data_IF_268867230549
#
_entry.id   IF_268867230549
#
_cell.length_a   1.000
_cell.length_b   1.000
_cell.length_c   1.000
_cell.angle_alpha   90.00
_cell.angle_beta   90.00
_cell.angle_gamma   90.00
#
_symmetry.space_group_name_H-M   'P 1'
#
loop_
_entity.id
_entity.type
_entity.pdbx_description
1 polymer ?
#
# COMPACT_ATOMS: atom_id res chain seq x y z
N UNK A 1 32.71 -29.69 -1.89
CA UNK A 1 31.70 -29.79 -0.81
C UNK A 1 32.72 -28.48 0.50
N UNK A 2 32.29 -26.80 -0.06
CA UNK A 2 32.88 -26.08 0.72
C UNK A 2 32.29 -25.48 1.44
N UNK A 3 33.15 -25.85 3.35
CA UNK A 3 32.28 -25.33 4.37
C UNK A 3 32.02 -23.74 3.82
N UNK A 4 31.55 -22.92 4.24
CA UNK A 4 31.84 -21.20 4.49
C UNK A 4 31.36 -21.16 6.13
N UNK A 5 32.55 -20.61 6.43
CA UNK A 5 32.49 -20.64 8.30
C UNK A 5 32.18 -19.02 8.06
N UNK A 6 30.94 -18.52 8.51
CA UNK A 6 30.85 -16.76 8.53
C UNK A 6 30.24 -17.29 10.55
N UNK A 7 31.92 -16.11 10.65
CA UNK A 7 31.95 -15.27 12.30
C UNK A 7 30.38 -15.29 12.99
N UNK A 8 29.95 -16.28 13.81
CA UNK A 8 28.91 -15.97 14.71
C UNK A 8 29.30 -13.84 15.07
N UNK A 9 29.22 -13.02 14.10
CA UNK A 9 29.27 -11.58 15.19
C UNK A 9 28.58 -11.25 16.27
N UNK A 10 29.25 -11.41 17.36
CA UNK A 10 28.26 -11.36 18.08
C UNK A 10 27.39 -9.80 18.32
N UNK A 11 26.32 -9.33 18.38
CA UNK A 11 25.66 -8.21 18.14
C UNK A 11 26.24 -7.05 19.27
N UNK A 12 27.22 -6.44 18.41
CA UNK A 12 27.30 -4.79 18.77
C UNK A 12 26.40 -4.46 18.92
N UNK A 13 25.92 -3.55 19.56
CA UNK A 13 25.04 -2.89 19.73
C UNK A 13 25.71 -1.13 18.69
N UNK A 14 25.08 -1.48 17.61
CA UNK A 14 25.45 -0.79 16.26
C UNK A 14 25.38 0.66 16.52
N UNK A 15 25.78 1.58 16.42
CA UNK A 15 25.25 3.13 16.76
C UNK A 15 24.48 3.43 15.98
N UNK A 16 23.17 4.27 16.12
CA UNK A 16 22.32 4.49 15.62
C UNK A 16 22.84 5.67 13.95
N UNK A 17 22.01 4.84 13.14
CA UNK A 17 22.45 5.59 11.81
C UNK A 17 21.81 6.59 11.42
N UNK A 18 22.57 7.60 11.15
CA UNK A 18 22.21 8.88 11.32
C UNK A 18 22.26 10.10 9.70
N UNK A 19 21.19 10.95 9.52
CA UNK A 19 21.32 11.75 8.28
C UNK A 19 20.91 13.12 8.92
N UNK A 20 21.72 14.18 8.13
CA UNK A 20 21.45 15.62 7.75
C UNK A 20 20.75 15.99 6.87
N UNK A 21 19.40 16.32 6.50
CA UNK A 21 18.69 16.53 5.78
C UNK A 21 19.17 18.77 5.99
N UNK A 22 19.60 19.44 4.99
CA UNK A 22 19.33 20.76 4.67
C UNK A 22 18.28 21.29 4.04
N UNK A 23 17.54 21.84 4.67
CA UNK A 23 16.42 22.10 3.47
C UNK A 23 16.93 23.47 2.45
N UNK A 24 17.66 24.82 2.48
CA UNK A 24 18.55 25.54 2.12
C UNK A 24 18.18 25.67 0.68
N UNK A 25 18.03 23.82 0.23
CA UNK A 25 18.21 23.79 -1.12
C UNK A 25 16.49 23.52 -1.73
N UNK A 26 15.95 23.38 -0.66
CA UNK A 26 14.02 22.97 -1.29
C UNK A 26 13.45 24.41 -1.73
N UNK A 27 12.67 23.52 -2.66
CA UNK A 27 12.09 25.24 -2.73
C UNK A 27 10.66 25.02 -2.16
N UNK A 28 9.95 23.65 -1.96
CA UNK A 28 8.60 23.32 -1.32
C UNK A 28 8.93 22.72 -0.10
N UNK A 29 8.13 22.33 0.89
CA UNK A 29 7.84 21.42 2.31
C UNK A 29 7.71 19.93 1.90
N UNK A 30 7.09 19.82 0.15
CA UNK A 30 7.19 18.18 -0.38
C UNK A 30 8.35 17.55 -0.71
N UNK A 31 9.08 18.64 -0.91
CA UNK A 31 10.57 18.25 -1.37
C UNK A 31 11.15 17.74 -0.43
N UNK A 32 11.35 18.62 0.88
CA UNK A 32 11.77 17.82 1.86
C UNK A 32 11.03 16.76 2.59
N UNK A 33 10.03 16.59 2.43
CA UNK A 33 8.99 15.34 2.70
C UNK A 33 9.88 14.14 1.66
N UNK A 34 9.38 14.17 0.68
CA UNK A 34 10.34 13.10 -0.39
C UNK A 34 11.53 12.73 0.49
N UNK A 35 12.43 13.36 0.69
CA UNK A 35 13.85 12.85 1.21
C UNK A 35 13.72 12.30 2.34
N UNK A 36 12.85 13.24 3.21
CA UNK A 36 12.71 12.28 4.62
C UNK A 36 12.28 11.12 4.76
N UNK A 37 10.90 10.94 3.66
CA UNK A 37 10.52 9.58 3.68
C UNK A 37 11.72 8.38 2.70
N UNK A 38 12.33 8.98 1.88
CA UNK A 38 13.41 8.21 1.57
C UNK A 38 14.63 8.00 2.24
N UNK A 39 14.89 8.73 3.32
CA UNK A 39 15.63 8.29 4.52
C UNK A 39 15.34 7.35 5.47
N UNK A 40 13.84 7.97 5.40
CA UNK A 40 13.04 6.61 6.42
C UNK A 40 13.38 5.02 6.01
N UNK A 41 12.43 5.24 4.52
CA UNK A 41 12.55 4.09 4.37
C UNK A 41 14.23 3.20 3.71
N UNK A 42 15.30 3.48 4.05
CA UNK A 42 16.81 3.51 3.36
C UNK A 42 16.78 2.52 4.96
N UNK A 43 16.08 3.11 6.23
CA UNK A 43 16.39 2.21 7.18
C UNK A 43 17.55 3.24 8.25
N UNK A 44 17.64 4.63 8.19
CA UNK A 44 18.22 5.47 8.92
C UNK A 44 17.73 5.57 10.49
N UNK A 45 17.95 5.56 11.20
CA UNK A 45 17.55 5.52 12.42
C UNK A 45 17.20 6.64 13.37
N UNK A 46 17.95 8.00 13.06
CA UNK A 46 18.08 9.15 13.18
C UNK A 46 18.00 9.99 12.56
N UNK A 47 16.81 10.97 11.75
CA UNK A 47 16.60 11.98 10.76
C UNK A 47 16.85 13.43 11.29
N UNK A 48 17.90 13.98 11.18
CA UNK A 48 17.96 15.49 11.59
C UNK A 48 17.41 15.96 10.75
N UNK A 49 16.84 17.90 10.33
CA UNK A 49 16.54 18.35 9.86
C UNK A 49 16.80 19.78 10.43
N UNK A 50 17.80 20.72 9.15
CA UNK A 50 18.40 21.47 9.37
C UNK A 50 17.51 22.94 8.79
N UNK A 51 16.92 23.98 9.46
CA UNK A 51 16.24 25.05 8.59
C UNK A 51 16.77 26.14 8.99
N UNK A 52 16.54 27.20 7.49
CA UNK A 52 17.07 28.25 7.71
C UNK A 52 15.81 29.58 7.50
N UNK A 53 15.46 29.04 5.97
CA UNK A 53 14.03 29.72 6.26
C UNK A 53 12.25 28.80 6.12
N UNK A 54 11.65 29.87 6.04
CA UNK A 54 9.98 29.13 6.58
C UNK A 54 10.37 27.68 6.93
N UNK A 55 10.97 27.89 8.68
CA UNK A 55 11.23 26.93 8.89
C UNK A 55 9.62 26.53 9.98
N UNK A 56 9.21 27.44 10.27
CA UNK A 56 7.57 27.29 10.97
C UNK A 56 6.82 26.28 9.25
N UNK A 57 6.89 26.65 8.52
CA UNK A 57 5.94 25.90 7.11
C UNK A 57 6.59 24.65 7.16
N UNK A 58 7.83 24.11 6.88
CA UNK A 58 8.78 22.60 6.98
C UNK A 58 8.06 22.00 7.90
N UNK A 59 8.65 23.00 8.84
CA UNK A 59 8.18 21.56 10.17
C UNK A 59 6.90 21.27 10.53
N UNK A 60 5.79 22.12 10.40
CA UNK A 60 4.35 21.99 10.49
C UNK A 60 4.15 20.49 9.25
N UNK A 61 4.60 20.59 8.05
CA UNK A 61 4.25 20.21 7.29
C UNK A 61 5.12 18.51 7.24
N UNK A 62 6.59 18.48 8.11
CA UNK A 62 6.95 16.95 7.93
C UNK A 62 6.64 16.60 9.55
N UNK A 63 6.18 17.52 10.10
CA UNK A 63 5.06 16.44 11.47
C UNK A 63 3.89 16.16 11.12
N UNK A 64 3.51 16.70 9.93
CA UNK A 64 1.82 15.62 9.43
C UNK A 64 2.68 14.70 8.67
N UNK A 65 3.38 14.82 7.75
CA UNK A 65 3.88 13.45 7.12
C UNK A 65 4.28 12.01 7.82
N UNK A 66 4.76 12.61 8.97
CA UNK A 66 5.40 11.97 10.28
C UNK A 66 4.29 10.82 10.68
N UNK A 67 3.26 12.14 11.44
CA UNK A 67 2.07 11.28 12.03
C UNK A 67 1.29 10.26 10.99
N UNK A 68 1.26 10.95 10.05
CA UNK A 68 -0.27 10.73 9.36
C UNK A 68 0.64 9.90 7.86
N UNK A 69 1.66 9.44 7.80
CA UNK A 69 2.43 8.48 7.12
C UNK A 69 3.44 7.75 7.40
N UNK A 70 3.96 7.65 8.35
CA UNK A 70 5.18 6.81 9.11
C UNK A 70 4.55 5.87 10.15
N UNK A 71 5.47 5.01 10.59
CA UNK A 71 4.90 4.02 11.93
C UNK A 71 6.73 4.51 12.28
N UNK A 72 6.09 4.24 13.96
CA UNK A 72 7.73 4.35 14.63
C UNK A 72 8.53 5.93 14.76
N UNK A 73 8.32 6.78 14.15
CA UNK A 73 8.56 7.65 14.24
C UNK A 73 8.41 8.66 14.78
N UNK A 74 9.14 9.21 16.15
CA UNK A 74 8.90 9.93 16.95
C UNK A 74 9.70 11.69 17.23
N UNK A 75 9.41 12.46 17.30
CA UNK A 75 10.99 14.12 17.39
C UNK A 75 10.69 13.54 18.69
N UNK A 76 12.53 13.65 18.94
CA UNK A 76 13.15 13.98 19.54
C UNK A 76 14.29 14.94 20.18
N UNK A 77 13.69 15.80 19.61
CA UNK A 77 14.65 17.34 19.51
C UNK A 77 13.71 18.24 18.78
N UNK A 78 13.45 19.38 18.84
CA UNK A 78 12.79 20.52 18.13
C UNK A 78 13.39 22.10 18.36
N UNK A 79 13.84 22.78 17.89
CA UNK A 79 13.76 24.20 18.14
C UNK A 79 13.45 24.94 16.89
N UNK A 80 13.80 26.23 16.78
CA UNK A 80 13.66 27.20 15.46
C UNK A 80 14.50 26.84 14.07
N UNK A 81 15.72 26.44 14.84
CA UNK A 81 16.35 25.95 13.39
C UNK A 81 16.39 24.95 13.05
N UNK A 82 16.45 23.51 14.15
CA UNK A 82 16.59 22.09 13.70
C UNK A 82 15.14 21.53 14.53
N UNK A 83 15.23 19.94 13.65
CA UNK A 83 14.80 19.04 14.01
C UNK A 83 15.12 17.71 14.21
N UNK A 84 15.13 17.09 14.99
CA UNK A 84 15.45 15.33 15.44
C UNK A 84 14.58 14.37 15.38
N UNK A 85 14.71 13.26 14.82
CA UNK A 85 13.28 12.27 15.14
C UNK A 85 14.30 11.37 15.17
N UNK A 86 13.44 10.18 15.60
CA UNK A 86 14.21 8.91 15.71
C UNK A 86 13.33 7.62 15.44
N UNK A 87 13.38 6.64 14.85
CA UNK A 87 12.74 5.40 14.48
C UNK A 87 12.96 4.87 15.35
N UNK A 88 12.06 4.76 16.45
CA UNK A 88 11.76 3.57 17.84
C UNK A 88 11.73 2.13 17.61
N UNK A 89 10.51 1.70 16.15
CA UNK A 89 10.25 0.25 15.94
C UNK A 89 11.63 -0.73 15.69
N UNK A 90 11.77 -1.55 16.59
CA UNK A 90 12.41 -2.39 16.57
C UNK A 90 11.46 -3.57 15.13
N UNK A 91 12.66 -4.35 14.27
CA UNK A 91 11.81 -4.96 13.60
C UNK A 91 11.30 -6.32 13.96
N UNK A 92 11.34 -6.68 14.94
CA UNK A 92 10.82 -8.08 15.47
C UNK A 92 9.41 -7.73 15.92
N UNK A 93 8.98 -6.55 16.71
CA UNK A 93 7.74 -6.74 17.23
C UNK A 93 6.16 -6.61 15.70
N UNK A 94 6.68 -6.53 14.44
CA UNK A 94 5.89 -6.48 13.40
C UNK A 94 6.27 -7.56 11.90
N UNK A 95 6.31 -8.64 12.16
CA UNK A 95 6.81 -9.34 10.79
C UNK A 95 6.18 -8.79 9.92
N UNK A 96 6.63 -8.63 8.51
CA UNK A 96 6.28 -8.56 7.07
C UNK A 96 5.08 -9.17 6.78
N UNK A 97 5.21 -10.28 7.34
CA UNK A 97 3.23 -10.90 6.64
C UNK A 97 2.63 -10.40 7.53
N UNK A 98 2.52 -9.84 8.93
CA UNK A 98 1.38 -9.70 9.85
C UNK A 98 0.97 -8.06 8.96
N UNK A 99 1.96 -7.05 8.79
CA UNK A 99 1.90 -5.87 8.50
C UNK A 99 1.32 -5.92 7.08
N UNK A 100 1.19 -7.17 6.18
CA UNK A 100 0.73 -7.29 4.62
C UNK A 100 -0.61 -8.06 4.87
N UNK A 101 -0.96 -8.52 5.81
CA UNK A 101 -2.36 -9.32 6.14
C UNK A 101 -3.30 -8.06 6.47
N UNK A 102 -2.51 -7.40 7.11
CA UNK A 102 -3.29 -5.32 7.90
C UNK A 102 -3.41 -4.77 6.87
N UNK A 103 -2.74 -4.82 6.04
CA UNK A 103 -2.80 -3.76 4.61
C UNK A 103 -3.79 -4.43 4.08
N UNK A 104 -4.15 -5.93 3.64
CA UNK A 104 -4.93 -6.49 2.74
C UNK A 104 -6.35 -6.36 3.57
N UNK A 105 -6.51 -6.78 4.53
CA UNK A 105 -7.66 -6.40 5.48
C UNK A 105 -8.36 -4.87 5.29
N UNK A 106 -7.41 -4.00 5.75
CA UNK A 106 -8.12 -2.63 5.43
C UNK A 106 -8.02 -2.41 3.67
N UNK A 107 -7.88 -2.61 3.08
CA UNK A 107 -7.77 -2.56 1.33
C UNK A 107 -9.52 -2.94 1.34
N UNK A 108 -9.06 -4.20 1.55
CA UNK A 108 -10.54 -4.83 1.49
C UNK A 108 -11.70 -4.52 2.17
N UNK A 109 -11.78 -3.80 3.27
CA UNK A 109 -13.16 -2.81 3.90
C UNK A 109 -13.32 -1.86 3.04
N UNK A 110 -11.86 -0.88 2.62
CA UNK A 110 -11.81 0.25 2.02
C UNK A 110 -13.11 0.33 1.02
N UNK A 111 -12.83 -1.04 0.04
CA UNK A 111 -13.54 -1.43 -1.17
C UNK A 111 -15.01 -1.11 -0.73
N UNK A 112 -15.03 -2.28 0.33
CA UNK A 112 -16.40 -2.57 0.52
C UNK A 112 -17.00 -1.93 0.95
N UNK A 113 -16.93 -0.62 1.85
CA UNK A 113 -17.50 0.57 2.32
C UNK A 113 -17.70 1.18 1.17
N UNK A 114 -16.26 1.90 0.02
CA UNK A 114 -17.02 2.35 -1.03
C UNK A 114 -17.93 2.24 -1.63
N UNK A 115 -18.09 0.86 -1.88
CA UNK A 115 -19.35 0.40 -2.64
C UNK A 115 -19.81 0.93 -1.55
N UNK A 116 -20.83 0.72 -0.69
CA UNK A 116 -21.99 0.30 0.16
C UNK A 116 -21.90 2.10 -0.06
N UNK A 117 -21.30 2.81 0.08
CA UNK A 117 -21.25 4.34 0.01
C UNK A 117 -21.55 4.60 -1.64
N UNK A 118 -21.17 4.33 -2.05
CA UNK A 118 -21.93 4.21 -4.09
C UNK A 118 -23.28 4.09 -3.96
N UNK A 119 -23.42 2.87 -3.44
CA UNK A 119 -25.05 2.59 -3.77
C UNK A 119 -26.02 3.15 -2.63
N UNK A 120 -25.61 3.76 -1.52
CA UNK A 120 -26.53 4.31 -0.61
C UNK A 120 -26.34 6.19 -0.95
N UNK A 121 -25.76 6.34 -1.88
CA UNK A 121 -25.31 7.82 -1.81
C UNK A 121 -24.85 8.41 -0.34
N UNK A 122 -23.91 7.38 0.49
CA UNK A 122 -23.13 7.75 1.55
C UNK A 122 -21.99 8.67 1.57
N UNK A 123 -21.75 9.93 1.46
CA UNK A 123 -20.97 11.33 1.27
C UNK A 123 -19.81 10.87 2.18
N UNK A 124 -20.68 10.69 3.47
CA UNK A 124 -19.72 10.79 4.49
C UNK A 124 -18.78 9.56 4.84
N UNK A 125 -19.17 8.24 4.37
CA UNK A 125 -18.49 7.61 4.02
C UNK A 125 -17.50 7.02 2.96
N UNK A 126 -18.16 7.75 2.07
CA UNK A 126 -17.07 8.32 0.77
C UNK A 126 -16.64 8.51 1.11
N UNK A 127 -16.51 10.09 2.52
CA UNK A 127 -15.19 10.54 2.83
C UNK A 127 -14.58 9.94 3.40
N UNK A 128 -14.39 9.28 4.10
CA UNK A 128 -13.98 8.65 5.05
C UNK A 128 -13.20 7.46 4.71
N UNK A 129 -13.64 6.82 3.75
CA UNK A 129 -12.70 5.53 3.11
C UNK A 129 -11.60 6.56 2.41
N UNK A 130 -12.06 7.78 2.10
CA UNK A 130 -10.73 8.67 1.28
C UNK A 130 -9.49 8.51 1.93
N UNK A 131 -10.13 8.92 3.41
CA UNK A 131 -9.22 9.43 4.38
C UNK A 131 -8.37 8.01 5.01
N UNK A 132 -8.58 6.86 5.14
CA UNK A 132 -8.13 5.35 5.42
C UNK A 132 -6.67 4.96 4.57
N UNK A 133 -7.12 5.59 3.61
CA UNK A 133 -5.79 5.25 2.65
C UNK A 133 -4.17 5.45 3.16
N UNK A 134 -4.25 6.57 3.99
CA UNK A 134 -3.38 7.01 4.84
C UNK A 134 -2.58 5.99 5.80
N UNK A 135 -3.85 5.43 6.21
CA UNK A 135 -3.23 3.96 7.08
C UNK A 135 -3.01 2.81 6.32
N UNK A 136 -2.90 2.57 4.87
CA UNK A 136 -2.32 1.82 4.28
C UNK A 136 -1.25 2.19 3.74
N UNK A 137 -1.14 3.47 3.64
CA UNK A 137 0.30 3.87 2.85
C UNK A 137 1.32 3.87 4.47
N UNK A 138 0.71 4.22 5.25
CA UNK A 138 1.56 3.82 6.79
C UNK A 138 2.10 2.30 6.62
N UNK A 139 1.63 1.96 6.82
CA UNK A 139 2.07 0.08 6.73
C UNK A 139 2.53 -0.27 5.49
N UNK A 140 2.25 0.23 4.28
CA UNK A 140 3.43 0.31 2.67
C UNK A 140 4.53 1.11 3.21
N UNK A 141 5.33 1.97 3.56
CA UNK A 141 6.10 2.51 4.22
C UNK A 141 6.51 1.43 5.28
N UNK A 142 6.21 1.43 6.08
CA UNK A 142 7.00 0.45 7.19
C UNK A 142 7.00 -1.29 6.88
N UNK A 143 6.99 -2.02 5.69
CA UNK A 143 6.77 -2.71 5.43
C UNK A 143 8.48 -2.48 4.11
N UNK A 144 8.02 -1.64 3.14
CA UNK A 144 9.38 -1.38 2.72
C UNK A 144 10.63 -1.15 3.06
N UNK A 145 10.65 -0.25 4.31
CA UNK A 145 11.66 -0.01 4.93
C UNK A 145 12.44 -1.15 6.09
N UNK A 146 11.06 -2.50 6.56
CA UNK A 146 11.72 -3.89 6.63
C UNK A 146 12.49 -4.62 5.69
N UNK A 147 11.86 -4.26 4.28
CA UNK A 147 12.18 -5.34 3.10
C UNK A 147 13.56 -5.03 3.00
N UNK A 148 14.04 -3.37 2.94
CA UNK A 148 15.13 -3.11 2.43
C UNK A 148 16.55 -2.77 3.61
N UNK A 149 15.98 -2.92 4.62
CA UNK A 149 17.10 -3.35 6.20
C UNK A 149 17.32 -4.49 5.28
N UNK A 150 16.42 -5.72 5.73
CA UNK A 150 16.39 -6.94 5.30
C UNK A 150 17.35 -7.75 4.42
N UNK A 151 17.33 -6.79 3.17
CA UNK A 151 18.06 -6.90 2.19
C UNK A 151 19.81 -6.41 2.41
N UNK A 152 20.00 -6.15 3.44
CA UNK A 152 21.43 -5.45 3.97
C UNK A 152 21.69 -6.13 4.65
N UNK A 153 21.05 -7.02 5.69
CA UNK A 153 21.12 -7.63 6.74
C UNK A 153 20.64 -8.76 6.75
N UNK A 154 21.26 -10.19 6.59
CA UNK A 154 21.25 -11.92 6.70
C UNK A 154 20.04 -12.02 7.86
N UNK A 155 20.88 -11.31 8.72
CA UNK A 155 19.82 -12.23 10.31
C UNK A 155 18.33 -11.59 10.42
N UNK A 156 18.23 -10.07 9.84
CA UNK A 156 16.98 -9.59 9.81
C UNK A 156 15.48 -10.73 8.58
N UNK A 157 16.29 -11.06 7.75
CA UNK A 157 15.64 -11.75 6.84
C UNK A 157 14.49 -12.81 7.72
N UNK A 158 15.12 -13.91 8.59
CA UNK A 158 14.27 -14.35 9.73
C UNK A 158 13.88 -13.80 10.52
N UNK A 159 14.04 -12.45 11.17
CA UNK A 159 13.50 -11.85 12.06
C UNK A 159 12.40 -11.28 11.48
N UNK A 160 12.16 -10.40 10.36
CA UNK A 160 11.01 -9.82 9.50
C UNK A 160 9.96 -11.66 8.92
N UNK A 161 10.05 -12.40 9.15
CA UNK A 161 9.35 -13.39 9.05
C UNK A 161 9.38 -14.55 7.68
N UNK A 162 10.86 -14.08 6.77
CA UNK A 162 11.10 -14.64 5.29
C UNK A 162 12.27 -15.56 5.65
N UNK A 163 12.09 -15.87 4.12
CA UNK A 163 13.40 -17.30 4.40
C UNK A 163 14.39 -16.96 3.37
N UNK A 164 14.40 -15.75 2.36
CA UNK A 164 15.59 -15.72 1.60
C UNK A 164 15.54 -13.88 1.16
N UNK A 165 16.67 -13.11 1.18
CA UNK A 165 16.59 -12.35 0.50
C UNK A 165 16.03 -11.97 -0.68
N UNK A 166 16.22 -12.91 -1.49
CA UNK A 166 15.23 -12.97 -2.51
C UNK A 166 13.67 -12.70 -2.91
N UNK A 167 13.06 -12.90 -1.65
CA UNK A 167 11.90 -13.30 -1.24
C UNK A 167 11.27 -11.94 -0.84
N UNK A 168 12.32 -10.62 -0.35
CA UNK A 168 12.05 -8.95 -0.70
C UNK A 168 11.51 -9.04 -1.73
N UNK A 169 11.83 -9.31 -2.96
CA UNK A 169 11.63 -8.76 -4.24
C UNK A 169 10.38 -9.11 -4.65
N UNK A 170 9.74 -10.25 -3.94
CA UNK A 170 8.00 -10.60 -4.35
C UNK A 170 7.23 -9.78 -3.01
N UNK A 171 7.50 -9.70 -1.86
CA UNK A 171 6.84 -9.59 -0.98
C UNK A 171 6.52 -7.73 -0.92
N UNK A 172 8.37 -7.08 -1.60
CA UNK A 172 7.96 -5.27 -2.10
C UNK A 172 6.73 -5.37 -2.92
N UNK A 173 6.51 -6.25 -3.80
CA UNK A 173 5.69 -5.82 -5.36
C UNK A 173 4.40 -6.40 -4.57
N UNK A 174 4.08 -7.08 -3.73
CA UNK A 174 2.77 -8.03 -3.02
C UNK A 174 2.43 -6.43 -2.49
N UNK A 175 3.34 -5.96 -1.74
CA UNK A 175 3.19 -4.22 -0.39
C UNK A 175 2.63 -3.54 -1.62
N UNK A 176 2.87 -3.24 -3.06
CA UNK A 176 2.60 -2.46 -3.61
C UNK A 176 1.14 -2.62 -4.75
N UNK A 177 0.53 -3.77 -4.98
CA UNK A 177 0.06 -4.40 -5.64
C UNK A 177 -1.53 -3.78 -4.12
N UNK A 178 -1.29 -4.37 -2.93
CA UNK A 178 -2.33 -3.65 -1.80
C UNK A 178 -2.40 -2.39 -1.77
N UNK A 179 -1.58 -1.62 -2.08
CA UNK A 179 -1.51 -0.20 -1.51
C UNK A 179 -2.21 0.15 -2.94
N UNK A 180 -2.18 0.02 -3.83
CA UNK A 180 -2.66 0.15 -5.34
C UNK A 180 -4.36 -0.20 -5.35
N UNK A 181 -4.85 -1.03 -4.34
CA UNK A 181 -5.95 -1.82 -4.34
C UNK A 181 -6.65 -0.53 -3.44
N UNK A 182 -5.93 -0.30 -2.15
CA UNK A 182 -6.38 0.47 -1.66
C UNK A 182 -6.89 2.21 -2.09
N UNK A 183 -5.65 2.85 -2.93
CA UNK A 183 -5.51 3.81 -3.94
C UNK A 183 -7.15 4.11 -4.74
N UNK A 184 -7.61 2.74 -4.83
CA UNK A 184 -7.89 2.76 -6.25
C UNK A 184 -10.11 2.55 -5.47
N UNK A 185 -9.77 1.94 -4.26
CA UNK A 185 -10.92 1.65 -3.39
C UNK A 185 -11.32 3.52 -2.55
N UNK A 186 -10.22 4.22 -2.65
CA UNK A 186 -10.17 5.88 -1.62
C UNK A 186 -10.33 6.47 -3.11
N UNK A 187 -9.87 6.06 -4.61
CA UNK A 187 -10.57 7.12 -5.72
C UNK A 187 -12.43 6.52 -6.07
N UNK A 188 -13.04 5.77 -5.87
CA UNK A 188 -14.42 5.37 -5.57
C UNK A 188 -14.90 6.20 -4.72
N UNK A 189 -14.50 6.08 -3.29
CA UNK A 189 -15.32 7.31 -2.39
C UNK A 189 -14.92 8.93 -2.94
N UNK A 190 -14.16 9.28 -3.77
CA UNK A 190 -13.71 10.18 -4.12
C UNK A 190 -14.54 10.60 -5.02
N UNK A 191 -14.94 9.34 -5.99
CA UNK A 191 -15.68 10.37 -6.95
C UNK A 191 -17.65 9.93 -7.25
N UNK A 192 -17.37 8.93 -6.35
CA UNK A 192 -19.13 8.72 -5.51
C UNK A 192 -19.83 9.90 -4.94
N UNK A 193 -19.26 11.05 -4.52
CA UNK A 193 -20.11 12.37 -4.28
C UNK A 193 -20.22 13.41 -5.32
N UNK A 194 -19.71 13.22 -6.97
CA UNK A 194 -19.62 13.82 -8.11
C UNK A 194 -20.62 13.34 -9.12
N UNK A 195 -21.39 12.34 -8.47
CA UNK A 195 -22.75 11.27 -9.31
C UNK A 195 -23.87 12.01 -8.58
N UNK A 196 -24.57 12.51 -9.37
CA UNK A 196 -26.31 12.03 -9.49
C UNK A 196 -27.06 10.74 -9.34
N UNK A 197 -27.24 11.62 -7.99
CA UNK A 197 -28.91 9.90 -7.28
C UNK A 197 -29.88 10.55 -7.42
N UNK A 198 -30.55 9.17 -7.48
CA UNK A 198 -30.29 8.11 -7.40
C UNK A 198 -29.72 7.53 -8.87
N UNK A 199 -28.27 6.46 -8.49
CA UNK A 199 -28.30 5.49 -9.85
C UNK A 199 -29.27 4.34 -9.80
N UNK A 200 -29.44 4.33 -11.33
CA UNK A 200 -30.68 3.50 -11.47
C UNK A 200 -30.20 1.75 -11.24
N UNK A 201 -31.42 0.95 -10.43
CA UNK A 201 -30.62 -0.18 -9.88
C UNK A 201 -29.87 -1.52 -10.67
N UNK A 202 -30.27 -1.10 -11.82
CA UNK A 202 -29.32 -2.70 -12.86
C UNK A 202 -28.48 -2.53 -12.88
N UNK A 203 -27.23 -0.84 -13.01
CA UNK A 203 -26.32 -0.65 -12.89
C UNK A 203 -25.32 -0.73 -11.44
N UNK A 204 -26.22 -0.32 -10.38
CA UNK A 204 -25.55 -0.18 -9.18
C UNK A 204 -25.70 -2.57 -8.93
N UNK A 205 -26.67 -3.38 -9.48
CA UNK A 205 -26.43 -4.53 -9.34
C UNK A 205 -24.97 -4.81 -10.52
N UNK A 206 -24.88 -4.40 -11.26
CA UNK A 206 -23.55 -4.75 -12.55
C UNK A 206 -22.30 -4.82 -11.66
N UNK A 207 -22.48 -3.56 -11.39
CA UNK A 207 -21.27 -2.88 -10.46
C UNK A 207 -20.92 -3.58 -9.33
N UNK A 208 -21.52 -4.29 -8.71
CA UNK A 208 -21.79 -4.58 -7.50
C UNK A 208 -21.17 -6.27 -7.43
N UNK A 209 -21.49 -6.94 -8.54
CA UNK A 209 -21.61 -8.26 -9.13
C UNK A 209 -19.65 -8.30 -9.91
N UNK A 210 -19.54 -6.82 -9.95
CA UNK A 210 -18.54 -6.92 -10.49
C UNK A 210 -17.06 -6.90 -9.85
N UNK A 211 -17.62 -5.68 -8.86
CA UNK A 211 -16.71 -5.45 -7.40
C UNK A 211 -16.69 -6.58 -6.76
N UNK A 212 -17.80 -7.47 -6.25
CA UNK A 212 -17.21 -8.86 -5.83
C UNK A 212 -16.56 -9.98 -5.88
N UNK A 213 -16.41 -9.79 -7.63
CA UNK A 213 -15.44 -10.79 -8.57
C UNK A 213 -13.87 -10.36 -7.95
N UNK A 214 -14.07 -8.98 -8.05
CA UNK A 214 -12.58 -8.41 -8.30
C UNK A 214 -12.17 -8.26 -6.46
N UNK A 215 -13.07 -8.39 -5.26
CA UNK A 215 -12.57 -8.72 -4.15
C UNK A 215 -12.01 -10.31 -4.01
N UNK A 216 -12.80 -11.12 -4.92
CA UNK A 216 -12.70 -12.75 -4.48
C UNK A 216 -11.30 -12.47 -4.82
N UNK A 217 -11.09 -12.54 -6.09
CA UNK A 217 -9.41 -12.64 -6.95
C UNK A 217 -8.54 -11.73 -5.77
N UNK A 218 -8.50 -10.84 -5.59
CA UNK A 218 -7.73 -10.26 -4.35
C UNK A 218 -7.33 -11.72 -3.27
N UNK A 219 -8.23 -11.94 -2.56
CA UNK A 219 -8.48 -12.84 -1.78
C UNK A 219 -8.23 -14.09 -1.50
N UNK A 220 -8.31 -14.59 -2.95
CA UNK A 220 -7.78 -15.80 -3.57
C UNK A 220 -5.93 -15.88 -3.54
N UNK A 221 -5.91 -14.80 -4.21
CA UNK A 221 -4.16 -14.18 -4.64
C UNK A 221 -3.80 -14.39 -3.37
N UNK A 222 -4.29 -13.45 -2.31
CA UNK A 222 -2.91 -13.52 -0.82
C UNK A 222 -3.75 -14.46 -0.14
N UNK A 223 -4.24 -15.57 -0.28
CA UNK A 223 -4.53 -16.54 0.27
C UNK A 223 -3.19 -17.70 -0.63
N UNK A 224 -3.08 -17.81 -1.66
CA UNK A 224 -2.21 -18.44 -2.29
C UNK A 224 -1.30 -17.85 -2.26
N UNK A 225 -0.19 -16.68 -1.58
CA UNK A 225 0.96 -15.90 -1.05
C UNK A 225 0.79 -17.09 -0.06
N UNK A 226 0.27 -16.73 1.46
CA UNK A 226 0.31 -17.48 2.24
C UNK A 226 0.84 -19.26 2.60
N UNK A 227 -0.02 -19.84 1.35
CA UNK A 227 -0.05 -21.12 1.49
C UNK A 227 1.12 -21.67 -0.02
N UNK A 228 1.67 -20.87 -0.48
CA UNK A 228 2.77 -20.85 -1.73
C UNK A 228 1.73 -21.79 -2.80
N UNK A 229 0.47 -21.84 -3.06
CA UNK A 229 -0.53 -22.45 -3.66
C UNK A 229 -0.55 -22.23 -5.12
N UNK A 230 -0.01 -22.79 -5.78
CA UNK A 230 0.19 -22.06 -7.58
C UNK A 230 -1.41 -22.50 -8.00
N UNK A 231 -1.94 -23.72 -7.48
CA UNK A 231 -3.30 -24.20 -8.44
C UNK A 231 -4.11 -22.58 -8.17
N UNK A 232 -4.20 -22.38 -6.47
CA UNK A 232 -5.06 -21.13 -6.12
C UNK A 232 -4.82 -20.10 -6.73
N UNK A 233 -3.25 -19.76 -6.72
CA UNK A 233 -3.17 -18.62 -7.48
C UNK A 233 -3.66 -18.44 -9.46
N UNK A 234 -3.15 -19.62 -9.79
CA UNK A 234 -3.60 -19.52 -11.43
C UNK A 234 -5.31 -19.55 -11.78
N UNK A 235 -6.32 -19.76 -10.52
CA UNK A 235 -7.43 -19.81 -10.00
C UNK A 235 -8.23 -18.56 -9.80
N UNK A 236 -7.68 -17.62 -9.58
CA UNK A 236 -7.72 -16.26 -9.03
C UNK A 236 -7.47 -15.59 -10.20
N UNK A 237 -6.17 -15.46 -10.89
CA UNK A 237 -5.83 -15.44 -12.17
C UNK A 237 -7.17 -15.54 -13.22
N UNK A 238 -7.78 -16.38 -13.24
CA UNK A 238 -8.26 -16.75 -14.46
C UNK A 238 -9.83 -16.31 -14.04
N UNK A 239 -10.20 -15.38 -13.01
CA UNK A 239 -11.05 -14.85 -12.95
C UNK A 239 -11.28 -13.57 -13.09
N UNK A 240 -10.08 -12.75 -13.37
CA UNK A 240 -10.09 -11.54 -14.13
C UNK A 240 -10.71 -10.99 -15.76
N UNK A 241 -10.73 -12.56 -16.46
CA UNK A 241 -11.51 -12.50 -17.36
C UNK A 241 -13.27 -12.22 -17.23
N UNK A 242 -13.75 -12.68 -16.15
CA UNK A 242 -15.32 -12.32 -15.44
C UNK A 242 -15.31 -11.01 -15.53
N UNK A 243 -14.25 -10.23 -14.73
CA UNK A 243 -14.56 -8.89 -14.84
C UNK A 243 -14.17 -7.93 -15.80
N UNK A 244 -13.35 -8.33 -16.50
CA UNK A 244 -13.27 -7.70 -17.70
C UNK A 244 -15.08 -7.66 -18.81
N UNK A 245 -15.27 -9.01 -18.79
CA UNK A 245 -16.90 -8.96 -19.41
C UNK A 245 -17.58 -8.02 -18.41
N UNK A 246 -18.08 -8.51 -16.88
CA UNK A 246 -18.70 -7.77 -16.40
C UNK A 246 -18.89 -5.90 -16.60
N UNK A 247 -17.25 -5.57 -16.75
CA UNK A 247 -17.22 -4.17 -17.20
C UNK A 247 -17.44 -4.01 -18.61
N UNK A 248 -17.78 -4.32 -19.52
CA UNK A 248 -18.03 -4.31 -21.32
C UNK A 248 -19.95 -4.40 -20.57
N UNK A 249 -19.94 -5.42 -19.98
CA UNK A 249 -22.01 -5.17 -19.76
C UNK A 249 -22.38 -4.01 -19.19
N UNK A 250 -21.58 -4.02 -17.98
CA UNK A 250 -22.30 -2.51 -17.62
C UNK A 250 -21.89 -1.59 -17.88
N UNK A 251 -20.89 -1.30 -18.98
CA UNK A 251 -20.71 0.11 -19.85
C UNK A 251 -21.78 0.16 -21.06
N UNK A 252 -22.48 -1.20 -21.89
CA UNK A 252 -22.91 -0.90 -22.54
C UNK A 252 -24.94 -0.62 -21.79
N UNK A 253 -24.64 -1.19 -20.43
CA UNK A 253 -26.07 -0.44 -19.70
C UNK A 253 -26.13 0.61 -19.32
N UNK A 254 -24.85 1.50 -18.74
CA UNK A 254 -24.63 3.18 -18.83
C UNK A 254 -24.80 3.70 -20.10
N UNK A 255 -24.65 3.56 -21.29
CA UNK A 255 -24.50 3.79 -22.19
C UNK A 255 -26.09 4.18 -22.79
N UNK A 256 -26.53 3.05 -23.11
CA UNK A 256 -28.36 2.82 -22.87
C UNK A 256 -29.36 3.60 -21.85
N UNK A 257 -28.59 4.20 -20.45
CA UNK A 257 -29.81 4.38 -19.60
C UNK A 257 -29.73 6.32 -19.74
N UNK A 258 -29.44 6.89 -21.06
CA UNK A 258 -29.18 8.35 -21.34
C UNK A 258 -29.30 8.98 -19.86
N UNK A 259 -28.24 8.26 -19.34
CA UNK A 259 -27.54 9.44 -17.80
C UNK A 259 -27.09 11.17 -18.55
N UNK A 260 -26.62 11.80 -17.54
CA UNK A 260 -25.71 12.81 -17.30
C UNK A 260 -24.42 12.35 -17.83
N UNK A 261 -23.71 13.12 -19.06
CA UNK A 261 -22.22 12.83 -19.29
C UNK A 261 -21.40 13.11 -18.04
N UNK A 262 -21.84 13.72 -16.52
CA UNK A 262 -20.82 13.54 -15.54
C UNK A 262 -21.06 12.57 -14.65
N UNK A 263 -22.16 12.03 -14.60
CA UNK A 263 -22.52 10.74 -13.95
C UNK A 263 -21.88 9.41 -15.01
N UNK A 264 -22.32 9.57 -16.58
CA UNK A 264 -21.61 8.57 -17.25
C UNK A 264 -19.51 8.46 -17.01
N UNK A 265 -19.31 9.31 -16.82
CA UNK A 265 -17.35 9.77 -16.55
C UNK A 265 -17.46 8.79 -15.49
N UNK A 266 -18.03 9.47 -14.15
CA UNK A 266 -18.04 9.07 -12.95
C UNK A 266 -17.73 7.12 -12.54
N UNK A 267 -19.38 7.02 -13.11
CA UNK A 267 -19.31 5.36 -13.18
C UNK A 267 -18.43 4.55 -13.63
N UNK A 268 -17.63 5.35 -14.89
CA UNK A 268 -16.90 4.76 -15.66
C UNK A 268 -15.46 5.09 -15.07
N UNK A 269 -14.77 5.89 -14.45
CA UNK A 269 -13.95 5.89 -12.97
C UNK A 269 -13.85 4.88 -12.13
N UNK A 270 -15.35 4.22 -11.50
CA UNK A 270 -15.27 3.53 -10.64
C UNK A 270 -15.53 2.19 -11.67
N UNK A 271 -15.87 1.89 -12.58
CA UNK A 271 -15.74 0.48 -13.12
C UNK A 271 -14.12 0.09 -13.52
N UNK A 272 -13.20 1.36 -13.95
CA UNK A 272 -11.76 0.93 -14.21
C UNK A 272 -11.24 0.82 -12.49
N UNK A 273 -11.82 1.67 -11.39
CA UNK A 273 -11.00 1.23 -10.06
C UNK A 273 -11.24 -0.38 -9.78
N UNK A 274 -12.44 -0.92 -9.87
CA UNK A 274 -13.05 -1.94 -9.24
C UNK A 274 -12.09 -3.03 -10.33
N UNK A 275 -11.75 -2.75 -11.78
CA UNK A 275 -10.85 -3.89 -12.75
C UNK A 275 -9.34 -3.91 -12.22
N UNK A 276 -9.06 -2.41 -11.83
CA UNK A 276 -7.72 -2.30 -11.46
C UNK A 276 -7.66 -3.22 -10.18
N UNK A 277 -8.27 -3.41 -9.50
CA UNK A 277 -8.21 -3.81 -7.94
C UNK A 277 -8.23 -5.42 -8.33
N UNK A 278 -8.99 -5.75 -9.57
CA UNK A 278 -8.88 -7.43 -10.24
C UNK A 278 -7.54 -7.64 -10.36
N UNK A 279 -7.01 -6.53 -11.30
CA UNK A 279 -5.71 -6.55 -12.13
C UNK A 279 -4.43 -6.85 -11.34
N UNK A 280 -4.67 -6.10 -9.80
CA UNK A 280 -3.69 -6.35 -8.62
C UNK A 280 -4.01 -7.60 -7.78
N UNK A 281 -5.13 -7.75 -8.35
CA UNK A 281 -5.16 -8.68 -7.31
C UNK A 281 -4.36 -10.44 -7.61
N UNK A 282 -4.49 -10.08 -9.74
CA UNK A 282 -3.78 -10.86 -10.48
C UNK A 282 -2.19 -10.87 -10.15
N UNK A 283 -1.37 -9.75 -9.98
CA UNK A 283 -0.10 -9.41 -10.08
C UNK A 283 0.62 -10.32 -8.85
N UNK A 284 -0.59 -9.80 -7.24
CA UNK A 284 -0.31 -10.41 -6.40
C UNK A 284 -0.21 -12.41 -6.39
N UNK A 285 -1.01 -12.69 -7.38
CA UNK A 285 -1.32 -14.81 -7.93
C UNK A 285 -0.01 -14.87 -8.43
N UNK A 286 -0.10 -13.85 -9.42
CA UNK A 286 1.79 -14.13 -10.18
C UNK A 286 2.87 -14.53 -9.33
N UNK A 287 3.20 -13.26 -8.57
CA UNK A 287 4.04 -13.03 -7.49
C UNK A 287 3.82 -14.55 -6.68
N UNK A 288 2.89 -15.03 -6.02
CA UNK A 288 2.79 -16.18 -5.09
C UNK A 288 3.13 -17.43 -5.99
N UNK A 289 2.56 -17.25 -7.29
CA UNK A 289 3.81 -18.53 -8.17
C UNK A 289 5.16 -18.60 -8.09
N UNK A 290 5.62 -17.32 -8.61
CA UNK A 290 7.40 -16.77 -8.17
C UNK A 290 7.56 -17.32 -7.04
N UNK A 291 7.18 -17.08 -5.59
CA UNK A 291 7.45 -17.72 -4.43
C UNK A 291 7.54 -18.87 -4.09
N UNK A 292 6.37 -19.36 -4.78
CA UNK A 292 6.60 -21.28 -4.61
C UNK A 292 7.40 -21.87 -5.35
N UNK A 293 8.19 -21.50 -6.14
CA UNK A 293 9.19 -21.80 -6.59
C UNK A 293 11.00 -22.00 -6.13
N UNK A 294 11.24 -23.12 -5.71
CA UNK A 294 12.52 -22.47 -4.86
C UNK A 294 13.63 -22.56 -6.77
N UNK A 295 14.20 -21.63 -6.20
CA UNK A 295 15.33 -21.59 -7.13
C UNK A 295 16.66 -22.91 -7.28
N UNK A 296 17.01 -22.72 -8.60
CA UNK A 296 17.64 -23.94 -8.49
C UNK A 296 19.14 -24.10 -7.35
N UNK A 297 19.65 -22.70 -6.73
CA UNK A 297 20.95 -22.47 -6.08
C UNK A 297 19.96 -22.00 -4.26
N UNK A 298 18.56 -22.51 -3.71
CA UNK A 298 18.64 -22.62 -2.41
C UNK A 298 19.46 -23.74 -1.70
#
# INVERSE_FOLDING_TARGET
MSLLIIPKEEKKKEEPSEVLIDTSTAEKPEDVAREFIACYLVGYDIIRLRFRQRATEYRAYIKDIIRRKLVGVETIEESATHMATHCLLGHVEFPVKDALTRMHVLAQSMHKDAMMALKNGDFSLAKDVAQRDDEVDRLYFFVIRQLKMAVQNRFMIEEIGLLTSRDCLGYRLIAKSIERIADHAARIGQVTPTLKYPIIDNIIVSISEMSNTSIRVCQEAMKSVYQLNIKQANQAIAKTSKVTKLEKETIEQILLAKLNVRTVIGLRLILESIRRTAEYGADIAEIAINLAKKGKFS
#
